data_IF_637432430959
#
_entry.id   IF_637432430959
#
_cell.length_a   1.000
_cell.length_b   1.000
_cell.length_c   1.000
_cell.angle_alpha   90.00
_cell.angle_beta   90.00
_cell.angle_gamma   90.00
#
_symmetry.space_group_name_H-M   'P 1'
#
loop_
_entity.id
_entity.type
_entity.pdbx_description
1 polymer ?
#
# COMPACT_ATOMS: atom_id res chain seq x y z
N UNK A 1 -7.95 32.21 -15.70
CA UNK A 1 -9.30 31.37 -15.42
C UNK A 1 -8.31 30.11 -15.02
N UNK A 2 -7.53 30.00 -14.09
CA UNK A 2 -6.85 28.41 -13.53
C UNK A 2 -8.13 27.26 -13.36
N UNK A 3 -8.34 26.48 -13.75
CA UNK A 3 -9.27 25.45 -13.31
C UNK A 3 -8.33 25.05 -11.76
N UNK A 4 -9.29 24.84 -10.91
CA UNK A 4 -9.43 24.34 -9.54
C UNK A 4 -8.64 22.63 -10.17
N UNK A 5 -6.72 23.06 -10.20
CA UNK A 5 -6.41 21.52 -9.92
C UNK A 5 -6.40 21.28 -8.65
N UNK A 6 -7.66 19.89 -8.71
CA UNK A 6 -7.47 19.34 -7.14
C UNK A 6 -6.09 18.92 -7.00
N UNK A 7 -5.36 18.86 -6.19
CA UNK A 7 -3.96 18.19 -5.65
C UNK A 7 -3.87 16.81 -5.89
N UNK A 8 -3.09 16.05 -6.91
CA UNK A 8 -3.06 14.98 -7.07
C UNK A 8 -2.97 14.26 -5.61
N UNK A 9 -3.99 13.49 -5.58
CA UNK A 9 -3.49 12.55 -3.82
C UNK A 9 -2.07 11.41 -4.75
N UNK A 10 -1.60 10.88 -3.65
CA UNK A 10 -0.80 9.41 -4.08
C UNK A 10 -1.25 8.24 -3.16
N UNK A 11 -1.36 7.25 -4.11
CA UNK A 11 -1.72 6.26 -3.63
C UNK A 11 -0.57 5.24 -3.22
N UNK A 12 0.04 4.96 -2.52
CA UNK A 12 1.10 4.03 -2.14
C UNK A 12 0.81 2.49 -2.17
N UNK A 13 -0.50 2.40 -2.57
CA UNK A 13 -1.11 0.66 -2.93
C UNK A 13 -1.42 1.14 -5.04
N UNK A 14 -1.33 1.87 -5.69
CA UNK A 14 -1.44 2.33 -6.42
C UNK A 14 -0.97 1.34 -8.01
N UNK A 15 -1.26 1.32 -8.89
CA UNK A 15 -0.63 0.21 -10.19
C UNK A 15 0.82 0.95 -10.10
N UNK A 16 1.68 -0.77 -10.52
CA UNK A 16 3.04 -0.39 -10.48
C UNK A 16 3.24 0.28 -12.21
N UNK A 17 2.64 -0.44 -12.97
CA UNK A 17 2.93 -0.05 -14.48
C UNK A 17 1.89 1.51 -14.56
N UNK A 18 1.66 2.35 -13.93
CA UNK A 18 1.16 3.37 -14.07
C UNK A 18 2.10 4.40 -14.92
N UNK A 19 2.05 5.34 -15.28
CA UNK A 19 3.34 5.97 -16.42
C UNK A 19 3.88 6.90 -15.63
N UNK A 20 3.20 7.20 -14.43
CA UNK A 20 3.63 7.91 -13.55
C UNK A 20 3.89 6.99 -12.01
N UNK A 21 4.12 6.08 -11.95
CA UNK A 21 4.80 5.45 -10.65
C UNK A 21 5.99 5.74 -10.49
N UNK A 22 6.40 5.49 -9.13
CA UNK A 22 7.40 5.67 -8.40
C UNK A 22 7.68 4.32 -7.80
N UNK A 23 9.02 4.00 -8.08
CA UNK A 23 9.50 2.98 -7.00
C UNK A 23 10.13 3.55 -5.47
N UNK A 24 9.08 3.38 -4.36
CA UNK A 24 9.74 4.24 -2.70
C UNK A 24 10.96 3.12 -2.22
N UNK A 25 10.75 1.96 -2.25
CA UNK A 25 11.86 1.01 -1.68
C UNK A 25 11.92 -0.13 -2.23
N UNK A 26 12.67 -0.95 -2.12
CA UNK A 26 12.64 -2.26 -1.67
C UNK A 26 12.28 -3.75 -0.82
N UNK A 27 11.94 -4.39 -1.09
CA UNK A 27 11.19 -5.45 0.01
C UNK A 27 12.91 -6.46 0.08
N UNK A 28 13.38 -6.26 1.07
CA UNK A 28 14.27 -7.92 1.49
C UNK A 28 13.26 -9.06 1.82
N UNK A 29 14.06 -9.92 1.18
CA UNK A 29 13.24 -11.39 1.01
C UNK A 29 13.67 -11.69 2.41
N UNK A 30 14.32 -11.54 3.52
CA UNK A 30 14.60 -12.64 4.50
C UNK A 30 13.32 -11.88 5.67
N UNK A 31 12.88 -10.80 6.06
CA UNK A 31 11.65 -10.49 6.63
C UNK A 31 10.44 -9.78 6.26
N UNK A 32 10.77 -9.68 4.75
CA UNK A 32 10.04 -8.51 4.07
C UNK A 32 9.65 -6.85 4.27
N UNK A 33 10.50 -6.80 5.69
CA UNK A 33 10.85 -5.34 5.56
C UNK A 33 11.26 -4.53 4.09
N UNK A 34 10.94 -3.47 4.15
CA UNK A 34 11.52 -2.33 2.79
C UNK A 34 12.36 -1.58 3.14
N UNK A 35 13.50 -1.63 2.58
CA UNK A 35 14.33 -0.66 2.63
C UNK A 35 14.09 0.73 1.59
N UNK A 36 13.62 1.45 1.88
CA UNK A 36 13.34 3.22 1.61
C UNK A 36 15.07 3.68 0.81
N UNK A 37 14.35 3.87 -0.39
CA UNK A 37 15.16 4.51 -1.54
C UNK A 37 15.86 6.08 -0.65
N UNK A 38 16.30 6.71 -0.62
CA UNK A 38 16.40 8.28 -0.61
C UNK A 38 16.02 9.30 -1.71
N UNK A 39 15.34 8.54 -2.75
CA UNK A 39 14.86 9.57 -3.56
C UNK A 39 13.85 8.21 -4.24
N UNK A 40 12.64 9.08 -4.37
CA UNK A 40 11.78 7.64 -5.46
C UNK A 40 12.58 7.78 -6.95
N UNK A 41 12.46 6.56 -6.90
CA UNK A 41 13.07 6.31 -9.08
C UNK A 41 11.76 5.88 -9.79
N UNK A 42 11.52 6.35 -10.77
CA UNK A 42 10.37 5.87 -11.61
C UNK A 42 10.18 4.73 -11.98
N UNK A 43 9.37 4.20 -12.17
CA UNK A 43 8.93 2.58 -11.91
C UNK A 43 9.41 2.18 -13.50
N UNK A 44 9.31 2.80 -14.54
CA UNK A 44 9.41 2.54 -16.02
C UNK A 44 10.91 2.19 -16.08
N UNK A 45 12.07 2.61 -14.94
CA UNK A 45 13.42 2.71 -15.10
C UNK A 45 13.58 1.33 -14.63
N UNK A 46 13.22 -0.05 -13.90
CA UNK A 46 13.33 -0.79 -13.21
C UNK A 46 12.25 -2.20 -13.07
N UNK A 47 11.31 -1.83 -13.74
CA UNK A 47 10.22 -2.92 -13.67
C UNK A 47 11.13 -3.89 -15.11
N UNK A 48 11.72 -3.66 -16.01
CA UNK A 48 12.47 -4.78 -16.83
C UNK A 48 13.39 -5.34 -16.16
N UNK A 49 13.98 -4.69 -15.12
CA UNK A 49 14.20 -5.82 -13.85
C UNK A 49 13.97 -6.68 -13.29
N UNK A 50 12.97 -6.88 -13.42
CA UNK A 50 12.27 -7.69 -12.73
C UNK A 50 11.74 -9.02 -13.25
N UNK A 51 12.40 -10.08 -12.57
CA UNK A 51 12.13 -11.44 -13.38
C UNK A 51 10.70 -11.61 -13.73
N UNK A 52 10.35 -12.99 -15.04
CA UNK A 52 9.41 -13.05 -15.85
C UNK A 52 8.55 -13.52 -14.40
N UNK A 53 7.02 -13.06 -14.68
CA UNK A 53 6.48 -14.15 -13.46
C UNK A 53 6.60 -13.84 -12.16
N UNK A 54 7.18 -12.41 -11.27
CA UNK A 54 7.11 -12.25 -10.28
C UNK A 54 6.36 -10.93 -10.57
N UNK A 55 5.80 -10.63 -9.53
CA UNK A 55 4.53 -9.51 -9.46
C UNK A 55 5.94 -8.45 -8.78
N UNK A 56 5.93 -7.27 -9.26
CA UNK A 56 6.65 -6.19 -9.13
C UNK A 56 6.41 -5.97 -7.80
N UNK A 57 5.06 -6.21 -7.31
CA UNK A 57 4.58 -5.29 -5.93
C UNK A 57 5.58 -6.40 -4.84
N UNK A 58 5.17 -7.73 -5.13
CA UNK A 58 6.05 -8.18 -4.70
C UNK A 58 7.83 -7.90 -3.74
N UNK A 59 8.50 -7.49 -4.47
CA UNK A 59 9.44 -7.20 -4.49
C UNK A 59 10.15 -5.87 -4.72
N UNK A 60 9.57 -4.92 -4.70
CA UNK A 60 9.36 -3.50 -4.43
C UNK A 60 8.05 -2.05 -4.26
N UNK A 61 8.28 -1.36 -3.58
CA UNK A 61 7.17 -0.39 -2.82
C UNK A 61 7.05 0.23 -3.80
N UNK A 62 6.23 0.58 -4.37
CA UNK A 62 5.56 1.10 -5.76
C UNK A 62 4.47 2.51 -4.94
N UNK A 63 4.43 3.27 -5.03
CA UNK A 63 3.26 4.22 -5.29
C UNK A 63 2.55 4.81 -6.48
N UNK A 64 1.37 5.28 -7.17
CA UNK A 64 1.64 5.86 -8.52
C UNK A 64 -0.61 6.93 -7.55
N UNK A 65 -1.06 7.89 -8.85
CA UNK A 65 -1.85 8.56 -8.72
C UNK A 65 -2.86 7.82 -7.72
N UNK A 66 -3.63 8.35 -7.33
CA UNK A 66 -5.06 7.50 -5.97
C UNK A 66 -6.03 8.46 -7.56
N UNK A 67 -6.83 7.03 -7.95
CA UNK A 67 -8.28 7.55 -9.06
C UNK A 67 -9.08 7.08 -8.38
N UNK A 68 -10.41 8.27 -8.40
CA UNK A 68 -11.54 7.75 -8.03
C UNK A 68 -11.93 6.26 -8.64
N UNK A 69 -11.61 5.70 -9.85
CA UNK A 69 -12.29 4.27 -10.34
C UNK A 69 -11.60 3.17 -9.51
N UNK A 70 -11.05 3.53 -8.25
CA UNK A 70 -10.24 2.72 -7.50
C UNK A 70 -11.18 1.79 -7.07
N UNK A 71 -11.49 0.25 -7.20
CA UNK A 71 -11.92 -0.59 -6.57
C UNK A 71 -12.06 -0.57 -5.17
N UNK A 72 -11.18 0.22 -4.22
CA UNK A 72 -10.78 0.21 -2.62
C UNK A 72 -11.89 1.82 -2.21
N UNK A 73 -12.04 2.33 -3.42
CA UNK A 73 -12.78 3.88 -3.14
C UNK A 73 -13.98 3.88 -2.58
N UNK A 74 -14.71 4.49 -1.61
CA UNK A 74 -15.94 4.87 -0.75
C UNK A 74 -15.96 6.15 -1.03
N UNK A 75 -16.34 6.86 -1.87
CA UNK A 75 -16.33 8.52 -1.90
C UNK A 75 -14.73 8.92 -2.27
N UNK A 76 -14.69 9.87 -1.37
CA UNK A 76 -13.02 10.28 -1.36
C UNK A 76 -12.28 9.40 -0.47
N UNK A 77 -12.82 8.55 0.54
CA UNK A 77 -12.26 7.43 1.22
C UNK A 77 -11.83 6.18 0.49
N UNK A 78 -10.54 5.86 1.18
CA UNK A 78 -9.67 4.83 0.96
C UNK A 78 -10.17 3.43 1.96
N UNK A 79 -11.27 2.48 1.71
CA UNK A 79 -11.43 1.41 2.55
C UNK A 79 -10.11 0.93 2.46
N UNK A 80 -9.04 0.36 2.05
CA UNK A 80 -8.56 -0.84 1.83
C UNK A 80 -7.40 -0.09 3.18
N UNK A 81 -7.02 1.28 3.16
CA UNK A 81 -6.50 1.68 4.46
C UNK A 81 -6.99 1.29 5.78
N UNK A 82 -8.61 1.34 6.13
CA UNK A 82 -9.09 0.53 7.16
C UNK A 82 -9.29 -0.81 7.48
N UNK A 83 -8.74 -1.48 6.11
CA UNK A 83 -8.78 -3.01 6.28
C UNK A 83 -7.45 -3.51 6.92
N UNK A 84 -6.12 -2.05 6.47
CA UNK A 84 -4.71 -2.60 6.91
C UNK A 84 -5.15 -2.27 8.16
N UNK A 85 -5.69 -1.20 8.79
CA UNK A 85 -5.53 -0.54 10.35
C UNK A 85 -6.65 -1.73 11.17
N UNK A 86 -6.87 -2.21 10.73
CA UNK A 86 -7.96 -3.63 11.66
C UNK A 86 -6.48 -4.76 11.94
N UNK A 87 -5.40 -4.66 11.17
CA UNK A 87 -4.58 -6.06 11.70
C UNK A 87 -3.75 -5.32 13.49
N UNK A 88 -3.78 -6.28 13.91
CA UNK A 88 -3.11 -5.64 15.28
C UNK A 88 -2.05 -5.25 14.64
N UNK A 89 -0.88 -4.27 15.59
CA UNK A 89 0.17 -3.68 15.32
C UNK A 89 1.26 -4.59 14.80
N UNK A 90 1.98 -4.96 13.96
CA UNK A 90 2.91 -5.85 13.77
C UNK A 90 4.60 -5.26 14.83
N UNK A 91 4.19 -4.88 15.58
CA UNK A 91 5.70 -4.46 16.55
C UNK A 91 6.08 -3.15 16.49
N UNK A 92 6.95 -2.66 17.11
CA UNK A 92 7.47 -1.56 17.40
C UNK A 92 8.18 -1.19 15.77
N UNK A 93 8.15 -1.30 14.75
CA UNK A 93 8.72 -1.08 13.69
C UNK A 93 8.75 0.77 13.47
N UNK A 94 9.48 1.71 13.53
CA UNK A 94 8.95 2.95 13.36
C UNK A 94 8.64 3.39 12.13
N UNK A 95 8.12 4.69 12.16
CA UNK A 95 7.55 4.86 10.97
C UNK A 95 8.40 5.76 9.95
N UNK A 96 8.53 4.93 8.70
CA UNK A 96 9.81 5.48 7.61
C UNK A 96 9.88 6.35 7.23
N UNK A 97 10.79 7.20 6.59
CA UNK A 97 10.97 8.71 5.58
C UNK A 97 10.12 8.51 4.22
N UNK A 98 9.07 8.91 4.16
CA UNK A 98 8.46 8.60 3.11
C UNK A 98 8.46 9.87 2.64
N UNK A 99 8.34 10.04 1.30
CA UNK A 99 8.40 11.52 -0.02
C UNK A 99 6.90 11.31 -0.20
N UNK A 100 6.16 11.05 0.15
CA UNK A 100 5.01 11.29 -0.07
C UNK A 100 3.86 11.43 0.60
N UNK A 101 4.39 12.09 1.81
CA UNK A 101 3.88 11.87 3.16
C UNK A 101 2.46 12.90 2.72
N UNK A 102 2.85 14.33 3.01
CA UNK A 102 2.49 15.38 2.86
C UNK A 102 1.22 15.18 1.45
N UNK A 103 1.20 14.17 0.49
CA UNK A 103 0.19 14.27 -0.43
C UNK A 103 -0.34 12.82 -0.51
N UNK A 104 -0.15 11.98 0.44
CA UNK A 104 -0.51 10.30 0.23
C UNK A 104 -1.94 10.49 0.88
N UNK A 105 -3.23 9.40 -0.45
CA UNK A 105 -4.15 9.57 0.50
C UNK A 105 -3.99 8.73 1.65
N UNK A 106 -3.44 7.62 2.12
CA UNK A 106 -3.37 6.82 3.69
C UNK A 106 -3.24 7.78 4.71
N UNK A 107 -2.29 9.10 4.59
CA UNK A 107 -1.45 9.77 5.68
C UNK A 107 -3.12 10.84 5.69
N UNK A 108 -2.92 11.43 4.85
CA UNK A 108 -4.34 12.43 4.55
C UNK A 108 -5.85 11.66 5.41
N UNK A 109 -6.13 10.19 5.40
CA UNK A 109 -7.31 9.97 5.52
C UNK A 109 -7.05 9.22 7.34
N UNK A 110 -5.78 8.87 7.56
CA UNK A 110 -5.00 8.10 8.61
C UNK A 110 -3.93 8.60 9.62
N UNK A 111 -3.36 9.50 9.07
CA UNK A 111 -2.16 9.74 9.59
C UNK A 111 -0.82 8.91 10.04
N UNK A 112 -1.00 8.91 11.01
CA UNK A 112 0.38 8.03 11.38
C UNK A 112 0.73 6.94 11.35
N UNK A 113 -0.80 6.22 11.75
CA UNK A 113 -1.10 4.76 12.23
C UNK A 113 -1.10 4.28 10.88
N UNK A 114 -1.61 4.78 10.43
CA UNK A 114 -1.59 4.32 8.45
C UNK A 114 0.27 4.05 7.92
N UNK A 115 0.89 5.02 8.12
CA UNK A 115 2.59 4.98 8.14
C UNK A 115 3.02 3.78 8.56
N UNK A 116 2.71 3.60 9.65
CA UNK A 116 2.86 2.56 10.28
C UNK A 116 2.82 0.90 10.15
N UNK A 117 2.08 1.24 8.85
CA UNK A 117 1.45 -0.35 8.52
C UNK A 117 1.81 -0.32 7.26
N UNK A 118 2.07 0.62 6.35
CA UNK A 118 2.41 0.61 5.24
C UNK A 118 3.64 0.26 4.36
N UNK A 119 4.75 0.04 5.20
CA UNK A 119 5.39 -1.12 4.36
C UNK A 119 5.05 -2.19 4.41
N UNK A 120 4.35 -3.04 6.10
CA UNK A 120 3.68 -4.13 5.23
C UNK A 120 3.20 -4.97 4.29
N UNK A 121 2.15 -3.79 4.01
CA UNK A 121 1.53 -4.19 2.72
C UNK A 121 1.90 -4.35 1.49
N UNK A 122 1.97 -5.61 0.75
CA UNK A 122 1.25 -6.07 -0.12
C UNK A 122 0.47 -6.07 -1.11
N UNK A 123 0.72 -5.91 -2.39
CA UNK A 123 -0.34 -5.55 -2.94
C UNK A 123 -0.91 -7.17 -3.55
N UNK A 124 0.15 -8.12 -3.62
CA UNK A 124 0.17 -9.12 -4.21
C UNK A 124 0.58 -10.32 -2.94
N UNK A 125 -0.34 -11.18 -2.22
CA UNK A 125 -0.19 -12.09 -1.83
C UNK A 125 0.71 -13.25 -1.78
N UNK A 126 1.53 -14.05 -1.30
CA UNK A 126 1.87 -15.62 -1.36
C UNK A 126 0.07 -16.77 -1.34
N UNK A 127 0.03 -17.41 -2.32
CA UNK A 127 -1.25 -18.52 -2.19
C UNK A 127 -1.79 -19.00 -0.62
N UNK A 128 -0.89 -18.60 0.38
CA UNK A 128 -1.06 -19.50 1.65
C UNK A 128 -0.80 -17.75 3.01
N UNK A 129 -0.69 -17.38 2.58
CA UNK A 129 -1.22 -15.80 3.39
C UNK A 129 -2.66 -15.01 3.17
N UNK A 130 -3.48 -16.02 3.74
CA UNK A 130 -4.82 -16.19 4.13
C UNK A 130 -5.30 -14.99 4.41
N UNK A 131 -4.74 -13.88 5.94
CA UNK A 131 -5.44 -12.75 6.03
C UNK A 131 -4.60 -11.86 5.07
N UNK A 132 -3.98 -12.38 4.74
CA UNK A 132 -3.32 -10.87 3.61
C UNK A 132 -4.35 -11.17 2.22
N UNK A 133 -5.05 -12.26 1.79
CA UNK A 133 -5.68 -12.02 0.89
C UNK A 133 -7.29 -11.55 1.36
N UNK A 134 -7.33 -12.11 2.21
CA UNK A 134 -8.82 -11.04 2.88
C UNK A 134 -9.00 -9.78 3.28
N UNK A 135 -7.63 -9.52 3.11
CA UNK A 135 -7.28 -7.72 3.24
C UNK A 135 -6.99 -7.00 2.22
N UNK A 136 -6.65 -7.96 0.50
CA UNK A 136 -6.60 -7.13 -0.75
C UNK A 136 -7.86 -7.64 -1.05
N UNK A 137 -8.91 -8.70 -0.79
CA UNK A 137 -10.10 -8.51 -1.12
C UNK A 137 -10.79 -6.92 -1.31
N UNK A 138 -11.61 -6.67 -1.84
CA UNK A 138 -11.89 -5.32 -2.08
C UNK A 138 -13.56 -5.57 -1.08
N UNK A 139 -13.80 -6.71 -1.55
CA UNK A 139 -15.17 -7.15 -0.89
C UNK A 139 -15.51 -7.80 0.30
N UNK A 140 -13.99 -7.93 1.04
CA UNK A 140 -13.95 -7.91 2.70
C UNK A 140 -14.04 -6.64 3.30
N UNK A 141 -15.10 -7.16 4.55
CA UNK A 141 -15.71 -5.73 4.79
C UNK A 141 -14.86 -5.82 6.63
N UNK A 142 -14.58 -4.53 7.08
CA UNK A 142 -14.27 -4.27 8.48
C UNK A 142 -14.71 -5.33 9.41
N UNK A 143 -15.35 -5.96 9.83
CA UNK A 143 -16.43 -6.72 10.47
C UNK A 143 -15.69 -8.06 10.41
N UNK A 144 -15.65 -8.21 8.72
CA UNK A 144 -15.34 -9.75 8.65
C UNK A 144 -14.19 -9.62 8.93
N UNK A 145 -13.53 -9.04 8.76
CA UNK A 145 -11.65 -9.05 8.95
C UNK A 145 -11.28 -9.15 10.80
N UNK A 146 -12.39 -8.45 11.50
CA UNK A 146 -12.40 -8.11 12.77
C UNK A 146 -12.51 -9.71 13.64
N UNK A 147 -13.60 -10.36 12.68
CA UNK A 147 -14.41 -11.73 13.07
C UNK A 147 -13.41 -12.63 12.70
N UNK A 148 -12.99 -12.70 11.79
CA UNK A 148 -11.42 -13.79 11.30
C UNK A 148 -10.00 -13.53 12.72
N UNK A 149 -9.49 -12.45 12.78
CA UNK A 149 -8.87 -12.33 13.60
C UNK A 149 -9.23 -12.71 15.08
N UNK A 150 -10.63 -12.58 15.91
CA UNK A 150 -10.58 -13.08 17.11
C UNK A 150 -10.86 -14.47 16.47
N UNK A 151 -11.28 -15.26 15.79
CA UNK A 151 -11.16 -16.82 15.57
C UNK A 151 -9.36 -17.45 15.54
N UNK A 152 -8.61 -16.74 15.16
CA UNK A 152 -7.19 -17.04 14.80
C UNK A 152 -6.59 -16.60 16.46
N UNK A 153 -6.89 -15.98 17.37
CA UNK A 153 -6.10 -15.66 18.49
C UNK A 153 -6.43 -16.18 19.07
N UNK A 154 -7.99 -17.40 19.34
CA UNK A 154 -7.92 -18.15 20.19
C UNK A 154 -7.90 -19.85 20.05
#
# INVERSE_FOLDING_TARGET
MDEDEVPTSWCPSGEAHAPEAVVLGVRSGQDGAVVYLADPVPASRVLGEVPEGVDPRRILRFASHCVSGCVNRRGDDCTLVERVLAKPPAGAAGVPRCHLRTRCQWWSQSGVDACRRCPAVSTRHRADDELAELIADPATTREQLDAWIAAEAG
#
